data_IF_233001229190
#
_entry.id   IF_233001229190
#
_cell.length_a   1.000
_cell.length_b   1.000
_cell.length_c   1.000
_cell.angle_alpha   90.00
_cell.angle_beta   90.00
_cell.angle_gamma   90.00
#
_symmetry.space_group_name_H-M   'P 1'
#
loop_
_entity.id
_entity.type
_entity.pdbx_description
1 polymer ?
#
# COMPACT_ATOMS: atom_id res chain seq x y z
N UNK A 1 -10.87 -26.10 10.70
CA UNK A 1 -11.61 -24.53 11.32
C UNK A 1 -12.97 -24.08 11.28
N UNK A 2 -13.26 -24.25 12.55
CA UNK A 2 -14.87 -23.46 12.81
C UNK A 2 -14.67 -22.37 12.42
N UNK A 3 -16.08 -21.83 12.09
CA UNK A 3 -16.51 -20.27 11.80
C UNK A 3 -17.41 -19.94 12.34
N UNK A 4 -17.69 -18.99 13.64
CA UNK A 4 -19.18 -18.80 14.27
C UNK A 4 -19.06 -17.17 13.94
N UNK A 5 -20.26 -17.11 13.95
CA UNK A 5 -20.74 -15.35 13.72
C UNK A 5 -21.56 -15.29 14.96
N UNK A 6 -21.25 -13.75 15.37
CA UNK A 6 -21.78 -13.59 16.55
C UNK A 6 -21.88 -11.68 16.46
N UNK A 7 -22.95 -11.42 17.45
CA UNK A 7 -22.74 -10.12 17.50
C UNK A 7 -22.88 -9.25 18.90
N UNK A 8 -22.10 -8.03 19.17
CA UNK A 8 -22.04 -7.41 20.18
C UNK A 8 -22.87 -5.47 19.92
N UNK A 9 -22.58 -4.86 20.88
CA UNK A 9 -22.83 -3.77 21.07
C UNK A 9 -21.80 -3.30 21.00
N UNK A 10 -21.87 -1.81 20.18
CA UNK A 10 -20.32 -1.01 20.38
C UNK A 10 -21.16 0.29 21.76
N UNK A 11 -19.85 1.26 22.09
CA UNK A 11 -20.30 1.99 23.07
C UNK A 11 -21.27 3.19 22.86
N UNK A 12 -21.89 3.43 21.62
CA UNK A 12 -22.53 4.35 21.42
C UNK A 12 -24.71 3.32 21.12
N UNK A 13 -24.18 1.61 21.83
CA UNK A 13 -25.46 1.06 21.41
C UNK A 13 -25.51 0.07 20.06
N UNK A 14 -24.60 0.77 19.13
CA UNK A 14 -25.14 -0.11 17.92
C UNK A 14 -24.29 -1.40 17.59
N UNK A 15 -25.23 -2.24 16.70
CA UNK A 15 -25.35 -3.67 17.10
C UNK A 15 -24.24 -3.98 15.51
N UNK A 16 -23.25 -4.43 16.05
CA UNK A 16 -21.97 -5.04 15.55
C UNK A 16 -21.88 -6.65 15.38
N UNK A 17 -21.45 -6.67 13.89
CA UNK A 17 -20.99 -7.74 13.46
C UNK A 17 -19.75 -8.29 13.84
N UNK A 18 -19.45 -9.65 14.37
CA UNK A 18 -18.09 -10.23 14.50
C UNK A 18 -17.92 -11.56 13.99
N UNK A 19 -16.96 -12.01 13.79
CA UNK A 19 -16.87 -13.62 13.24
C UNK A 19 -15.86 -14.28 13.75
N UNK A 20 -15.96 -15.46 14.67
CA UNK A 20 -14.78 -15.68 15.23
C UNK A 20 -14.15 -16.91 14.84
N UNK A 21 -13.34 -17.41 14.49
CA UNK A 21 -12.56 -18.38 13.23
C UNK A 21 -11.89 -19.16 14.80
N UNK A 22 -11.88 -20.43 15.32
CA UNK A 22 -11.30 -21.25 15.55
C UNK A 22 -10.42 -22.37 15.27
N UNK A 23 -9.20 -22.81 15.71
CA UNK A 23 -8.18 -23.96 15.47
C UNK A 23 -9.58 -25.62 15.96
N UNK A 24 -9.20 -26.99 15.22
CA UNK A 24 -9.86 -27.38 15.04
C UNK A 24 -9.32 -28.33 16.46
N UNK A 25 -8.52 -27.58 17.03
CA UNK A 25 -7.15 -27.87 18.40
C UNK A 25 -7.85 -26.57 19.21
N UNK A 26 -7.52 -27.21 20.37
CA UNK A 26 -7.51 -26.44 21.85
C UNK A 26 -6.81 -24.37 21.84
N UNK A 27 -8.05 -24.10 21.90
CA UNK A 27 -7.45 -22.24 21.82
C UNK A 27 -6.91 -21.92 22.84
N UNK A 28 -5.64 -21.18 23.46
CA UNK A 28 -4.89 -21.26 24.55
C UNK A 28 -5.21 -19.26 24.69
N UNK A 29 -5.42 -18.26 23.59
CA UNK A 29 -5.97 -17.21 23.20
C UNK A 29 -6.56 -16.74 22.25
N UNK A 30 -7.01 -15.63 22.10
CA UNK A 30 -7.78 -14.67 21.37
C UNK A 30 -7.50 -13.60 20.92
N UNK A 31 -7.27 -13.27 19.72
CA UNK A 31 -7.01 -11.64 19.26
C UNK A 31 -8.15 -11.11 18.45
N UNK A 32 -8.07 -9.82 18.65
CA UNK A 32 -9.28 -9.12 17.76
C UNK A 32 -8.79 -7.97 16.63
N UNK A 33 -9.05 -8.91 15.59
CA UNK A 33 -8.38 -7.86 14.18
C UNK A 33 -9.23 -6.83 13.46
N UNK A 34 -8.68 -5.70 13.62
CA UNK A 34 -9.81 -4.65 13.52
C UNK A 34 -8.97 -4.03 12.20
N UNK A 35 -9.31 -3.76 11.05
CA UNK A 35 -8.90 -3.26 9.94
C UNK A 35 -9.44 -1.97 9.16
N UNK A 36 -8.89 -1.05 8.84
CA UNK A 36 -9.69 0.51 8.14
C UNK A 36 -11.12 0.64 7.48
N UNK A 37 -11.64 1.29 7.98
CA UNK A 37 -12.76 1.91 7.39
C UNK A 37 -13.45 1.77 5.47
N UNK A 38 -12.38 1.18 4.46
CA UNK A 38 -12.55 0.89 3.42
C UNK A 38 -12.49 0.14 2.92
N UNK A 39 -11.97 -1.09 3.21
CA UNK A 39 -11.51 -2.33 3.30
C UNK A 39 -12.77 -3.39 4.10
N UNK A 40 -13.68 -3.64 3.34
CA UNK A 40 -14.46 -4.98 4.06
C UNK A 40 -13.43 -6.07 4.67
N UNK A 41 -14.33 -6.43 5.70
CA UNK A 41 -13.45 -7.25 6.74
C UNK A 41 -12.72 -8.88 6.01
N UNK A 42 -12.62 -9.06 4.78
CA UNK A 42 -12.79 -9.88 3.92
C UNK A 42 -11.32 -9.25 3.14
N UNK A 43 -10.58 -9.16 3.45
CA UNK A 43 -8.95 -8.60 2.80
C UNK A 43 -8.43 -9.65 2.26
N UNK A 44 -9.32 -10.96 1.07
CA UNK A 44 -8.94 -11.93 0.66
C UNK A 44 -7.44 -12.36 -0.23
N UNK A 45 -7.06 -10.85 -0.19
CA UNK A 45 -5.45 -11.01 -0.80
C UNK A 45 -4.68 -11.19 0.67
N UNK A 46 -4.70 -10.61 1.74
CA UNK A 46 -3.74 -10.74 2.97
C UNK A 46 -4.53 -12.14 3.42
N UNK A 47 -5.11 -12.54 3.47
CA UNK A 47 -5.54 -13.84 4.02
C UNK A 47 -4.54 -15.32 3.46
N UNK A 48 -4.87 -15.00 2.07
CA UNK A 48 -4.11 -15.69 1.07
C UNK A 48 -2.94 -15.94 0.95
N UNK A 49 -2.23 -14.62 1.06
CA UNK A 49 -0.48 -14.42 1.04
C UNK A 49 -0.02 -15.31 2.47
N UNK A 50 -0.74 -14.54 3.43
CA UNK A 50 -0.28 -15.50 4.83
C UNK A 50 -0.72 -16.61 5.07
N UNK A 51 -1.74 -17.60 4.22
CA UNK A 51 -2.05 -18.79 4.18
C UNK A 51 -1.24 -19.44 3.48
N UNK A 52 -0.45 -18.72 2.26
CA UNK A 52 0.68 -19.28 1.36
C UNK A 52 2.13 -19.49 1.94
N UNK A 53 2.30 -18.23 2.49
CA UNK A 53 3.43 -18.41 3.14
C UNK A 53 3.85 -18.90 4.85
N UNK A 54 2.85 -19.23 5.58
CA UNK A 54 2.46 -20.49 6.20
C UNK A 54 2.95 -21.92 5.73
N UNK A 55 2.06 -22.20 4.31
CA UNK A 55 2.27 -23.33 3.79
C UNK A 55 3.60 -23.48 3.23
N UNK A 56 3.89 -22.74 3.02
CA UNK A 56 5.75 -22.75 2.04
C UNK A 56 7.02 -22.14 3.25
N UNK A 57 6.41 -22.77 4.70
CA UNK A 57 7.01 -23.03 6.00
C UNK A 57 7.63 -21.81 6.32
N UNK A 58 6.64 -20.64 6.14
CA UNK A 58 7.48 -19.06 6.03
C UNK A 58 6.28 -18.44 6.90
N UNK A 59 6.07 -18.72 8.02
CA UNK A 59 4.80 -18.53 8.70
C UNK A 59 5.34 -17.32 9.27
N UNK A 60 4.12 -15.87 9.28
CA UNK A 60 4.72 -14.58 9.41
C UNK A 60 4.66 -14.78 11.35
N UNK A 61 5.32 -13.78 11.65
CA UNK A 61 5.59 -13.93 12.77
C UNK A 61 4.27 -13.07 13.59
N UNK A 62 3.33 -13.81 14.86
CA UNK A 62 2.33 -13.28 15.46
C UNK A 62 2.42 -11.59 15.73
N UNK A 63 3.79 -11.53 16.36
CA UNK A 63 3.61 -10.04 16.76
C UNK A 63 3.83 -9.37 15.26
N UNK A 64 4.26 -9.69 14.42
CA UNK A 64 5.25 -9.06 13.14
C UNK A 64 4.22 -7.55 12.90
N UNK A 65 2.90 -7.35 13.15
CA UNK A 65 2.00 -6.57 12.79
C UNK A 65 2.13 -5.54 13.68
N UNK A 66 2.52 -5.94 15.64
CA UNK A 66 2.27 -5.44 16.73
C UNK A 66 3.90 -4.43 16.36
N UNK A 67 4.71 -5.23 16.50
CA UNK A 67 6.18 -4.87 16.09
C UNK A 67 5.98 -3.66 15.16
N UNK A 68 5.56 -3.63 13.89
CA UNK A 68 5.66 -2.98 12.64
C UNK A 68 4.84 -1.49 13.25
N UNK A 69 3.54 -1.49 13.45
CA UNK A 69 2.73 -0.62 14.30
C UNK A 69 3.34 -0.09 15.46
N UNK A 70 3.82 -0.54 16.28
CA UNK A 70 4.45 0.12 17.09
C UNK A 70 6.03 0.74 16.84
N UNK A 71 6.99 0.69 15.77
CA UNK A 71 8.03 1.10 14.99
C UNK A 71 7.44 2.43 14.08
N UNK A 72 6.00 2.66 14.05
CA UNK A 72 5.26 3.65 13.00
C UNK A 72 6.08 5.00 13.38
N UNK A 73 6.75 5.39 12.72
CA UNK A 73 7.75 6.83 13.22
C UNK A 73 6.03 8.02 13.16
N UNK A 74 6.08 9.08 13.95
CA UNK A 74 6.05 10.45 14.46
C UNK A 74 5.49 10.77 13.04
N UNK A 75 5.68 10.63 12.27
CA UNK A 75 5.95 11.32 10.47
C UNK A 75 5.05 11.04 10.59
N UNK A 76 4.41 9.01 10.12
CA UNK A 76 3.24 8.33 9.98
C UNK A 76 2.13 8.76 10.28
N UNK A 77 2.23 8.95 11.76
CA UNK A 77 0.91 9.41 12.78
C UNK A 77 0.41 11.22 12.41
N UNK A 78 1.78 11.50 12.27
CA UNK A 78 1.07 12.95 11.42
C UNK A 78 0.71 12.82 10.28
N UNK A 79 1.24 12.24 9.36
CA UNK A 79 0.65 11.45 7.61
C UNK A 79 -0.86 11.20 7.79
N UNK A 80 -1.07 10.47 8.71
CA UNK A 80 -2.44 9.80 9.00
C UNK A 80 -3.23 10.53 9.67
N UNK A 81 -3.08 11.41 10.77
CA UNK A 81 -3.07 12.93 11.36
C UNK A 81 -3.52 14.03 10.22
N UNK A 82 -2.88 13.77 9.39
CA UNK A 82 -3.16 14.98 8.31
C UNK A 82 -4.16 14.54 7.22
N UNK A 83 -4.09 13.20 6.99
CA UNK A 83 -5.28 12.22 6.24
C UNK A 83 -6.72 12.75 6.69
N UNK A 84 -7.04 12.29 8.33
CA UNK A 84 -8.15 12.04 8.83
C UNK A 84 -8.63 13.41 8.89
N UNK A 85 -8.07 14.31 9.13
CA UNK A 85 -7.86 15.86 9.86
C UNK A 85 -8.00 16.86 8.66
N UNK A 86 -7.21 16.59 7.78
CA UNK A 86 -7.41 17.86 6.63
C UNK A 86 -8.16 17.71 5.51
N UNK A 87 -8.59 16.41 5.45
CA UNK A 87 -10.15 16.02 4.32
C UNK A 87 -11.61 16.69 5.61
N UNK A 88 -11.22 16.96 6.53
CA UNK A 88 -12.36 17.90 7.51
C UNK A 88 -12.36 19.45 7.07
N UNK A 89 -10.92 19.33 6.96
CA UNK A 89 -10.13 21.28 6.92
C UNK A 89 -10.73 21.76 5.62
N UNK A 90 -10.85 21.37 4.61
CA UNK A 90 -11.11 22.09 3.20
C UNK A 90 -11.11 20.60 2.11
N UNK A 91 -12.41 21.15 1.16
CA UNK A 91 -12.82 20.02 0.15
C UNK A 91 -11.66 20.16 -0.81
N UNK A 92 -10.88 21.17 -0.99
CA UNK A 92 -9.83 21.27 -1.72
C UNK A 92 -8.65 20.40 -1.41
N UNK A 93 -8.39 19.63 -0.42
CA UNK A 93 -7.79 18.19 -0.18
C UNK A 93 -8.04 17.24 -0.23
N UNK A 94 -9.18 17.02 -0.64
CA UNK A 94 -9.98 15.74 -1.60
C UNK A 94 -8.82 14.65 -2.94
N UNK A 95 -8.88 16.39 -3.79
CA UNK A 95 -8.17 15.57 -4.90
C UNK A 95 -6.57 15.86 -4.50
N UNK A 96 -5.62 15.94 -3.64
CA UNK A 96 -4.67 16.20 -3.05
C UNK A 96 -4.68 14.45 -2.66
N UNK A 97 -5.50 13.98 -1.74
CA UNK A 97 -5.69 12.59 -1.22
C UNK A 97 -5.89 11.74 -2.31
N UNK A 98 -6.70 11.87 -3.73
CA UNK A 98 -7.31 11.06 -4.50
C UNK A 98 -5.68 11.33 -5.43
N UNK A 99 -5.26 12.01 -5.78
CA UNK A 99 -4.08 11.52 -5.87
C UNK A 99 -3.17 10.81 -5.51
N UNK A 100 -2.78 10.93 -4.36
CA UNK A 100 -1.90 10.33 -3.56
C UNK A 100 -2.09 8.87 -3.60
N UNK A 101 -3.46 8.39 -3.22
CA UNK A 101 -4.00 7.04 -3.20
C UNK A 101 -4.17 6.26 -5.09
N UNK A 102 -3.79 7.32 -5.74
CA UNK A 102 -3.78 7.15 -7.36
C UNK A 102 -2.40 6.59 -7.40
N UNK A 103 -1.27 7.35 -6.51
CA UNK A 103 -0.08 7.46 -6.71
C UNK A 103 0.48 5.74 -6.22
N UNK A 104 0.21 5.42 -5.05
CA UNK A 104 0.10 4.67 -4.00
C UNK A 104 -0.16 3.18 -4.60
N UNK A 105 -1.56 3.29 -5.28
CA UNK A 105 -2.27 1.95 -5.96
C UNK A 105 -0.83 1.56 -7.59
N UNK A 106 -0.99 2.46 -8.41
CA UNK A 106 0.01 2.65 -8.99
C UNK A 106 1.55 1.72 -9.17
N UNK A 107 2.13 2.51 -7.85
CA UNK A 107 3.38 2.27 -7.21
C UNK A 107 3.72 0.26 -6.84
N UNK A 108 2.14 0.10 -5.56
CA UNK A 108 1.92 -1.11 -5.57
C UNK A 108 1.69 -2.10 -7.23
N UNK A 109 0.88 -1.75 -7.75
CA UNK A 109 0.49 -2.72 -8.88
C UNK A 109 2.32 -2.88 -9.67
N UNK A 110 3.05 -2.00 -9.52
CA UNK A 110 4.22 -2.04 -10.16
C UNK A 110 4.94 -3.00 -9.50
N UNK A 111 4.94 -2.83 -8.32
CA UNK A 111 6.04 -3.73 -7.26
C UNK A 111 5.43 -5.57 -7.03
N UNK A 112 4.19 -5.79 -7.46
CA UNK A 112 3.51 -6.89 -7.50
C UNK A 112 3.65 -7.47 -8.96
N UNK A 113 3.72 -6.33 -10.29
CA UNK A 113 4.14 -6.69 -11.34
C UNK A 113 5.10 -7.45 -11.66
N UNK A 114 6.49 -7.16 -11.06
CA UNK A 114 7.76 -7.36 -10.53
C UNK A 114 8.11 -8.40 -10.16
N UNK A 115 7.17 -8.49 -9.12
CA UNK A 115 7.00 -9.86 -8.43
C UNK A 115 6.48 -10.84 -9.23
N UNK A 116 6.23 -10.82 -9.84
CA UNK A 116 4.74 -11.67 -10.92
C UNK A 116 5.64 -12.39 -11.65
N UNK A 117 6.76 -11.53 -12.50
CA UNK A 117 7.79 -11.95 -13.76
C UNK A 117 9.12 -12.90 -13.09
N UNK A 118 9.19 -12.17 -11.52
CA UNK A 118 10.30 -12.88 -11.18
C UNK A 118 9.96 -14.11 -10.00
N UNK A 119 8.85 -14.52 -9.65
CA UNK A 119 8.47 -15.75 -8.84
C UNK A 119 8.82 -16.79 -9.46
N UNK A 120 9.46 -17.94 -8.89
CA UNK A 120 8.98 -19.31 -9.69
C UNK A 120 7.84 -20.08 -9.26
N UNK A 121 7.08 -19.03 -7.79
CA UNK A 121 5.74 -20.17 -7.55
C UNK A 121 4.26 -19.93 -8.08
N UNK A 122 3.73 -20.45 -9.07
CA UNK A 122 2.53 -20.41 -9.88
C UNK A 122 1.45 -20.24 -9.34
N UNK A 123 1.36 -20.29 -8.18
CA UNK A 123 -0.02 -20.31 -6.67
C UNK A 123 0.39 -18.28 -6.62
N UNK A 124 1.52 -17.73 -6.08
CA UNK A 124 1.80 -16.76 -6.17
C UNK A 124 1.82 -15.67 -6.80
N UNK A 125 2.16 -16.16 -8.48
CA UNK A 125 1.94 -15.44 -9.76
C UNK A 125 0.30 -14.83 -9.55
N UNK A 126 -0.17 -16.41 -9.84
CA UNK A 126 -1.79 -16.04 -9.44
C UNK A 126 -2.70 -14.73 -8.81
N UNK A 127 -2.13 -15.10 -7.44
CA UNK A 127 -2.50 -14.44 -6.32
C UNK A 127 -2.71 -13.55 -6.82
N UNK A 128 -1.19 -12.78 -6.80
CA UNK A 128 -0.78 -11.43 -7.22
C UNK A 128 -1.42 -10.87 -8.56
N UNK A 129 -1.79 -11.25 -9.40
CA UNK A 129 -2.28 -10.93 -10.64
C UNK A 129 -4.15 -10.40 -10.21
N UNK A 130 -4.49 -11.21 -9.28
CA UNK A 130 -5.70 -11.06 -9.00
C UNK A 130 -5.88 -9.60 -8.23
N UNK A 131 -4.99 -9.26 -6.99
CA UNK A 131 -4.44 -8.28 -6.21
C UNK A 131 -4.40 -7.20 -7.40
N UNK A 132 -3.10 -6.82 -8.61
CA UNK A 132 -3.11 -5.97 -9.36
C UNK A 132 -4.59 -5.65 -10.04
N UNK A 133 -4.96 -6.81 -10.55
CA UNK A 133 -6.52 -6.55 -11.22
C UNK A 133 -7.39 -6.22 -9.95
N UNK A 134 -7.45 -6.03 -8.66
CA UNK A 134 -8.64 -4.79 -7.75
C UNK A 134 -7.60 -3.86 -7.96
N UNK A 135 -6.66 -3.71 -7.20
CA UNK A 135 -5.70 -2.40 -7.37
C UNK A 135 -6.08 -1.60 -9.02
N UNK A 136 -6.25 -2.09 -9.97
CA UNK A 136 -6.25 -1.11 -10.97
C UNK A 136 -7.84 -0.84 -11.24
N UNK A 137 -9.10 -0.98 -10.48
CA UNK A 137 -10.23 -0.67 -10.19
C UNK A 137 -10.10 0.59 -8.96
N UNK A 138 -9.24 0.09 -8.33
CA UNK A 138 -8.94 1.00 -6.86
C UNK A 138 -8.34 2.39 -7.71
N UNK A 139 -7.12 2.12 -8.54
CA UNK A 139 -6.21 3.82 -8.92
C UNK A 139 -7.22 4.22 -10.14
N UNK A 140 -8.61 3.47 -10.55
CA UNK A 140 -9.13 4.24 -11.84
C UNK A 140 -10.72 5.25 -11.39
N UNK A 141 -10.40 4.53 -9.75
CA UNK A 141 -11.79 5.73 -8.93
C UNK A 141 -10.59 6.81 -8.33
N UNK A 142 -9.74 6.49 -7.83
CA UNK A 142 -8.79 7.58 -7.04
C UNK A 142 -8.82 8.75 -8.59
N UNK A 143 -7.97 8.06 -9.60
CA UNK A 143 -7.41 9.15 -10.68
C UNK A 143 -8.65 9.94 -11.47
N UNK A 144 -10.08 9.22 -11.25
CA UNK A 144 -11.44 10.04 -11.87
C UNK A 144 -11.58 11.21 -10.78
N UNK A 145 -11.49 10.86 -9.77
CA UNK A 145 -11.65 11.46 -8.63
C UNK A 145 -11.19 12.76 -8.64
N UNK A 146 -9.87 12.39 -8.45
CA UNK A 146 -8.95 13.13 -8.76
C UNK A 146 -8.82 14.06 -9.93
N UNK A 147 -8.95 14.10 -10.98
CA UNK A 147 -9.15 14.69 -12.36
C UNK A 147 -10.13 15.71 -12.29
N UNK A 148 -11.01 15.04 -11.79
CA UNK A 148 -12.78 15.83 -11.88
C UNK A 148 -12.46 16.99 -10.68
N UNK A 149 -11.48 17.28 -9.90
CA UNK A 149 -11.38 17.94 -9.06
C UNK A 149 -10.49 18.80 -9.38
N UNK A 150 -9.63 18.29 -9.89
CA UNK A 150 -8.40 19.87 -10.58
C UNK A 150 -8.85 20.17 -12.07
N UNK A 151 -9.79 19.72 -12.87
CA UNK A 151 -10.16 20.40 -13.69
C UNK A 151 -9.90 21.95 -14.25
N UNK A 152 -10.87 22.50 -13.06
CA UNK A 152 -11.13 24.05 -12.92
C UNK A 152 -10.80 24.68 -11.75
N UNK A 153 -10.06 23.85 -10.58
CA UNK A 153 -9.49 24.46 -9.26
C UNK A 153 -8.09 24.77 -9.64
N UNK A 154 -7.57 25.79 -9.93
CA UNK A 154 -5.96 26.24 -9.87
C UNK A 154 -5.69 26.14 -8.34
N UNK A 155 -6.71 26.63 -7.26
CA UNK A 155 -5.72 26.49 -5.89
C UNK A 155 -5.90 24.93 -5.62
N UNK A 156 -6.74 24.04 -5.53
CA UNK A 156 -6.80 22.78 -5.28
C UNK A 156 -5.44 21.89 -5.87
N UNK A 157 -4.70 22.49 -7.27
CA UNK A 157 -3.75 22.23 -8.17
C UNK A 157 -2.91 22.10 -7.20
N UNK A 158 -2.05 23.53 -6.81
CA UNK A 158 -1.63 24.10 -5.84
C UNK A 158 -1.29 23.27 -4.73
N UNK A 159 -2.33 22.79 -4.08
CA UNK A 159 -2.30 22.58 -2.62
C UNK A 159 -1.87 20.96 -2.95
N UNK A 160 -2.29 20.59 -3.66
CA UNK A 160 -1.81 19.45 -4.53
C UNK A 160 -0.63 18.90 -4.66
N UNK A 161 0.07 19.75 -5.46
CA UNK A 161 1.17 20.23 -5.99
C UNK A 161 2.33 20.07 -4.53
N UNK A 162 1.92 20.97 -3.27
CA UNK A 162 2.78 20.76 -2.55
C UNK A 162 2.75 19.89 -1.95
N UNK A 163 1.26 19.06 -1.30
CA UNK A 163 1.32 17.83 -0.31
C UNK A 163 1.59 17.23 -1.62
N UNK A 164 1.79 17.01 -2.22
CA UNK A 164 2.36 15.52 -2.86
C UNK A 164 4.09 15.91 -3.05
N UNK A 165 4.70 16.76 -3.37
CA UNK A 165 5.48 17.44 -3.25
C UNK A 165 6.60 17.68 -1.84
N UNK A 166 5.97 17.76 -0.98
CA UNK A 166 6.47 18.00 0.45
C UNK A 166 6.58 16.90 1.78
N UNK A 167 5.07 15.93 1.53
CA UNK A 167 5.15 15.03 2.41
C UNK A 167 4.96 13.48 1.90
N UNK A 168 4.41 13.40 0.22
CA UNK A 168 5.00 11.66 -0.61
C UNK A 168 6.09 11.50 -0.28
N UNK A 169 5.94 10.20 -0.38
CA UNK A 169 7.06 9.20 -0.07
C UNK A 169 6.73 7.76 -0.77
N UNK A 170 7.83 7.08 -1.11
CA UNK A 170 7.42 5.19 -1.85
C UNK A 170 6.79 4.51 -0.65
N UNK A 171 5.21 3.99 -0.93
CA UNK A 171 4.74 3.10 0.04
C UNK A 171 5.62 1.91 0.57
N UNK A 172 5.28 1.77 1.35
CA UNK A 172 6.44 0.57 2.19
C UNK A 172 7.54 1.00 3.22
N UNK A 173 8.34 2.55 3.25
CA UNK A 173 9.16 3.26 4.20
C UNK A 173 8.93 3.17 5.40
N UNK A 174 7.63 3.34 5.40
CA UNK A 174 7.10 3.36 7.52
C UNK A 174 6.64 2.04 7.93
N UNK A 175 6.01 1.10 6.86
CA UNK A 175 6.15 -0.20 7.72
C UNK A 175 7.23 -1.57 7.45
N UNK A 176 8.16 -1.07 6.47
CA UNK A 176 8.99 -2.22 6.02
C UNK A 176 10.35 -1.59 6.52
N UNK A 177 10.40 -0.27 6.70
CA UNK A 177 11.68 0.47 6.81
C UNK A 177 12.69 0.60 5.68
N UNK A 178 13.46 1.64 5.55
CA UNK A 178 13.80 1.87 4.66
C UNK A 178 15.16 0.97 3.59
N UNK A 179 15.66 -0.23 5.05
CA UNK A 179 16.28 -1.34 3.96
C UNK A 179 15.75 -2.23 3.45
N UNK A 180 14.75 -2.63 3.68
CA UNK A 180 13.45 -3.65 2.76
C UNK A 180 13.03 -2.87 1.51
N UNK A 181 12.72 -1.52 1.63
CA UNK A 181 12.54 -0.96 0.64
C UNK A 181 13.38 -0.97 -0.51
N UNK A 182 15.07 -0.43 -0.14
CA UNK A 182 15.84 -0.36 -0.75
C UNK A 182 16.50 -2.10 -1.13
N UNK A 183 15.82 -3.25 -0.67
CA UNK A 183 16.23 -4.33 -1.38
C UNK A 183 15.20 -4.72 -2.12
N UNK A 184 13.89 -4.51 -2.22
CA UNK A 184 12.94 -4.73 -2.99
C UNK A 184 13.21 -3.89 -4.17
N UNK A 185 13.63 -2.59 -4.03
CA UNK A 185 14.26 -1.78 -5.10
C UNK A 185 15.33 -2.58 -6.02
N UNK A 186 17.03 -2.77 -4.84
CA UNK A 186 17.67 -3.18 -5.59
C UNK A 186 16.97 -4.83 -6.12
N UNK A 187 16.37 -5.61 -6.19
CA UNK A 187 16.08 -6.80 -6.36
C UNK A 187 15.12 -6.68 -7.80
N UNK A 188 13.92 -6.36 -7.82
CA UNK A 188 12.91 -6.22 -8.98
C UNK A 188 13.10 -4.51 -9.84
N UNK A 189 13.70 -4.19 -9.51
CA UNK A 189 14.20 -2.28 -10.00
C UNK A 189 15.26 -1.56 -9.97
N UNK A 190 16.61 -2.16 -10.27
CA UNK A 190 18.13 -2.16 -10.21
C UNK A 190 18.13 -1.08 -12.08
N UNK A 191 17.56 -2.08 -13.05
CA UNK A 191 17.77 -1.50 -13.99
C UNK A 191 16.78 -0.51 -14.81
N UNK A 192 16.82 0.54 -15.34
CA UNK A 192 16.34 1.38 -16.07
C UNK A 192 15.33 0.75 -16.90
N UNK A 193 15.48 -0.58 -17.71
CA UNK A 193 14.36 -1.26 -18.58
C UNK A 193 13.67 -2.19 -17.23
N UNK A 194 14.05 -2.66 -16.09
CA UNK A 194 13.16 -3.29 -14.68
C UNK A 194 11.91 -1.71 -14.00
N UNK A 195 12.59 -0.63 -14.48
CA UNK A 195 11.52 0.78 -13.72
C UNK A 195 10.78 1.02 -14.88
N UNK A 196 10.42 0.44 -16.02
CA UNK A 196 9.45 1.26 -17.40
C UNK A 196 7.94 1.12 -16.65
N UNK A 197 7.87 0.19 -15.43
CA UNK A 197 6.34 0.07 -15.25
C UNK A 197 6.06 1.24 -13.93
N UNK A 198 7.09 2.24 -13.33
CA UNK A 198 7.13 3.24 -12.43
C UNK A 198 7.36 4.53 -13.59
N UNK A 199 8.13 4.57 -14.51
CA UNK A 199 7.69 5.20 -15.54
C UNK A 199 6.42 5.59 -16.08
N UNK A 200 5.32 4.61 -16.97
CA UNK A 200 4.61 4.47 -16.79
C UNK A 200 3.54 5.38 -15.87
N UNK A 201 3.95 4.56 -14.57
CA UNK A 201 2.75 5.75 -13.62
C UNK A 201 2.92 6.46 -13.65
N UNK A 202 4.62 7.36 -13.30
CA UNK A 202 4.67 9.02 -13.44
C UNK A 202 3.63 9.49 -14.79
N UNK A 203 3.93 8.62 -15.81
CA UNK A 203 3.14 9.23 -17.30
C UNK A 203 1.96 9.42 -16.95
N UNK A 204 0.96 8.41 -16.42
CA UNK A 204 -0.31 7.94 -15.62
C UNK A 204 -0.80 9.49 -14.79
N UNK A 205 0.03 9.52 -14.51
CA UNK A 205 -0.52 10.81 -12.89
C UNK A 205 -0.45 11.87 -13.77
N UNK A 206 1.14 12.43 -14.36
CA UNK A 206 1.22 13.52 -15.26
C UNK A 206 -0.22 13.83 -15.73
N UNK A 207 -1.04 13.08 -16.37
CA UNK A 207 -2.28 13.29 -17.00
C UNK A 207 -3.24 14.01 -16.31
N UNK A 208 -3.00 14.00 -14.72
CA UNK A 208 -3.89 14.83 -14.16
C UNK A 208 -3.55 16.54 -14.11
N UNK A 209 -4.57 17.28 -14.50
CA UNK A 209 -4.52 19.13 -14.15
C UNK A 209 -3.47 19.22 -13.10
N UNK A 210 -2.40 20.13 -13.49
CA UNK A 210 -1.63 20.74 -12.28
C UNK A 210 -0.28 19.43 -11.65
N UNK A 211 -0.34 18.03 -12.22
CA UNK A 211 0.74 17.27 -11.93
C UNK A 211 1.46 16.69 -13.07
N UNK A 212 2.24 17.53 -14.33
CA UNK A 212 2.59 17.47 -15.83
C UNK A 212 4.47 17.58 -14.97
N UNK A 213 4.67 17.36 -14.11
CA UNK A 213 6.40 17.59 -13.60
C UNK A 213 6.51 16.51 -12.72
N UNK A 214 5.68 15.75 -11.90
CA UNK A 214 5.48 14.84 -11.93
C UNK A 214 6.50 13.35 -11.91
N UNK A 215 7.34 13.22 -11.74
CA UNK A 215 9.03 12.17 -12.14
C UNK A 215 9.52 12.23 -11.25
N UNK A 216 9.15 11.59 -9.48
CA UNK A 216 10.10 11.58 -9.00
C UNK A 216 10.10 9.82 -8.57
N UNK A 217 9.16 9.10 -9.01
CA UNK A 217 8.61 7.48 -8.48
C UNK A 217 10.46 6.48 -9.15
N UNK A 218 10.58 7.05 -10.67
CA UNK A 218 11.82 6.30 -10.98
C UNK A 218 12.70 6.51 -10.51
N UNK A 219 13.06 8.03 -10.18
CA UNK A 219 14.16 8.48 -9.14
C UNK A 219 14.67 8.31 -8.08
N UNK A 220 13.39 8.44 -7.26
CA UNK A 220 13.47 7.56 -6.27
C UNK A 220 13.96 6.37 -5.62
N UNK A 221 13.01 5.45 -6.38
CA UNK A 221 13.57 4.16 -6.55
C UNK A 221 14.49 3.29 -7.24
N UNK A 222 15.62 3.94 -8.19
CA UNK A 222 16.48 4.38 -8.45
C UNK A 222 17.68 4.62 -7.49
N UNK A 223 17.28 5.81 -6.69
CA UNK A 223 17.74 5.70 -5.66
C UNK A 223 18.07 5.23 -4.13
N UNK A 224 16.88 4.24 -4.02
CA UNK A 224 16.88 3.31 -2.99
C UNK A 224 17.67 2.17 -3.35
N UNK A 225 16.95 1.77 -4.57
CA UNK A 225 18.36 0.36 -4.99
C UNK A 225 20.12 0.60 -4.90
N UNK A 226 20.50 1.66 -5.63
CA UNK A 226 21.31 2.31 -5.32
C UNK A 226 22.39 2.41 -4.22
N UNK A 227 21.47 3.11 -2.91
CA UNK A 227 21.92 3.30 -1.90
C UNK A 227 22.05 1.85 -1.07
N UNK A 228 21.06 0.61 -1.51
CA UNK A 228 21.00 -0.56 -0.32
C UNK A 228 22.37 -1.44 -1.26
N UNK A 229 22.03 -1.54 -2.33
CA UNK A 229 23.79 -2.18 -3.16
C UNK A 229 24.63 -1.90 -2.30
N UNK A 230 25.20 -0.26 -2.38
CA UNK A 230 26.64 0.48 -1.66
C UNK A 230 26.58 -0.05 -0.10
N UNK A 231 25.18 -0.95 0.52
CA UNK A 231 25.47 -1.29 2.28
C UNK A 231 25.63 -2.52 2.03
N UNK A 232 24.86 -3.55 1.52
CA UNK A 232 24.93 -4.23 1.53
C UNK A 232 25.12 -5.68 0.10
N UNK A 233 25.76 -4.92 -1.12
CA UNK A 233 26.14 -5.62 -1.87
C UNK A 233 24.70 -5.91 -3.05
N UNK A 234 24.60 -6.56 -4.03
CA UNK A 234 23.58 -6.87 -4.92
C UNK A 234 22.95 -8.34 -4.69
N UNK A 235 22.02 -7.82 -4.20
CA UNK A 235 21.13 -9.06 -4.02
C UNK A 235 20.84 -10.28 -4.59
N UNK A 236 20.95 -11.22 -4.45
CA UNK A 236 20.68 -12.46 -4.94
C UNK A 236 19.58 -13.19 -5.52
N UNK A 237 18.40 -13.07 -6.30
CA UNK A 237 17.57 -13.80 -6.32
C UNK A 237 17.48 -15.46 -5.86
N UNK A 238 17.08 -15.98 -5.09
CA UNK A 238 16.78 -17.22 -4.63
C UNK A 238 15.97 -18.30 -5.27
#
# INVERSE_FOLDING_TARGET
MKQTRFTFPNAAGEELSALLMTPDHGTHTYALFAHCFTCSKDSHAAARISRLLAEAGRPEDADRYRKVTQASSIRETVEGILSQSAAHLTPRFIPAHMTWGAINELTAAAAYGALIETTKNPVLAELLRRIVKQERKHYSFYFKQAHKRLEDDSWAQALTRFVIKRFWTVVGSGVGGWDNLGFIAALHFDTHEKRAPLRDAEATIQGLPGMEWFNILDKQVARLAETYVARHGAPVAA
#
